data_IF_694039288648
#
_entry.id   IF_694039288648
#
_cell.length_a   1.000
_cell.length_b   1.000
_cell.length_c   1.000
_cell.angle_alpha   90.00
_cell.angle_beta   90.00
_cell.angle_gamma   90.00
#
_symmetry.space_group_name_H-M   'P 1'
#
loop_
_entity.id
_entity.type
_entity.pdbx_description
1 polymer ?
#
# COMPACT_ATOMS: atom_id res chain seq x y z
N UNK A 1 -12.11 -11.20 -33.82
CA UNK A 1 -12.39 -10.39 -32.78
C UNK A 1 -13.84 -10.28 -32.26
N UNK A 2 -14.92 -10.59 -32.77
CA UNK A 2 -16.12 -11.40 -32.52
C UNK A 2 -16.05 -12.31 -31.09
N UNK A 3 -15.34 -13.52 -31.92
CA UNK A 3 -15.09 -14.80 -30.82
C UNK A 3 -14.48 -14.14 -28.79
N UNK A 4 -13.18 -13.33 -28.96
CA UNK A 4 -12.78 -12.56 -28.28
C UNK A 4 -13.86 -11.46 -27.65
N UNK A 5 -14.56 -11.19 -28.30
CA UNK A 5 -15.42 -10.22 -27.33
C UNK A 5 -16.84 -10.84 -27.12
N UNK A 6 -17.11 -11.88 -27.32
CA UNK A 6 -18.16 -13.08 -26.65
C UNK A 6 -17.46 -13.50 -25.58
N UNK A 7 -16.45 -14.19 -25.36
CA UNK A 7 -15.58 -14.15 -24.11
C UNK A 7 -15.70 -13.54 -23.19
N UNK A 8 -15.19 -12.56 -23.43
CA UNK A 8 -15.04 -11.17 -22.46
C UNK A 8 -16.51 -10.70 -21.93
N UNK A 9 -17.36 -10.62 -22.54
CA UNK A 9 -18.78 -9.69 -22.18
C UNK A 9 -19.29 -11.66 -21.56
N UNK A 10 -19.01 -12.58 -21.43
CA UNK A 10 -19.15 -13.75 -20.37
C UNK A 10 -18.42 -13.71 -19.68
N UNK A 11 -17.29 -13.26 -19.33
CA UNK A 11 -16.50 -13.17 -18.09
C UNK A 11 -17.22 -11.85 -17.01
N UNK A 12 -17.48 -11.12 -18.23
CA UNK A 12 -17.59 -9.52 -17.29
C UNK A 12 -19.49 -10.12 -16.22
N UNK A 13 -19.89 -10.98 -17.24
CA UNK A 13 -21.81 -11.01 -16.51
C UNK A 13 -21.21 -12.02 -15.65
N UNK A 14 -20.49 -12.70 -15.48
CA UNK A 14 -19.74 -13.57 -14.45
C UNK A 14 -19.51 -12.61 -12.89
N UNK A 15 -18.93 -11.78 -13.18
CA UNK A 15 -18.10 -11.06 -12.02
C UNK A 15 -19.64 -10.26 -11.65
N UNK A 16 -20.41 -11.03 -10.10
CA UNK A 16 -21.66 -9.96 -9.98
C UNK A 16 -21.26 -10.06 -7.99
N UNK A 17 -19.71 -10.27 -7.94
CA UNK A 17 -19.49 -10.03 -6.68
C UNK A 17 -19.70 -8.41 -6.10
N UNK A 18 -20.05 -7.57 -5.34
CA UNK A 18 -19.60 -6.49 -5.06
C UNK A 18 -19.09 -6.31 -3.49
N UNK A 19 -17.97 -6.14 -3.51
CA UNK A 19 -17.26 -5.78 -2.17
C UNK A 19 -15.59 -5.37 -2.72
N UNK A 20 -14.97 -4.81 -1.81
CA UNK A 20 -13.57 -3.96 -1.65
C UNK A 20 -13.16 -5.10 -2.07
N UNK A 21 -11.54 -4.44 -2.61
CA UNK A 21 -10.57 -5.31 -3.01
C UNK A 21 -9.26 -5.64 -1.80
N UNK A 22 -8.28 -6.40 -1.82
CA UNK A 22 -7.17 -6.24 -0.92
C UNK A 22 -6.30 -6.67 -2.61
N UNK A 23 -5.24 -5.57 -2.55
CA UNK A 23 -4.17 -5.42 -3.69
C UNK A 23 -2.96 -5.57 -2.84
N UNK A 24 -2.14 -6.19 -3.50
CA UNK A 24 -0.66 -6.29 -3.02
C UNK A 24 0.34 -6.22 -4.20
N UNK A 25 1.09 -4.66 -3.94
CA UNK A 25 1.99 -4.47 -5.02
C UNK A 25 3.37 -5.00 -4.25
N UNK A 26 4.23 -5.96 -4.79
CA UNK A 26 5.26 -6.35 -4.37
C UNK A 26 6.55 -6.32 -5.65
N UNK A 27 7.47 -6.83 -5.20
CA UNK A 27 8.90 -6.77 -6.06
C UNK A 27 9.94 -5.44 -6.07
N UNK A 28 10.85 -5.44 -6.88
CA UNK A 28 12.26 -4.78 -6.80
C UNK A 28 12.27 -3.68 -7.44
N UNK A 29 11.06 -3.49 -8.56
CA UNK A 29 10.75 -2.51 -9.65
C UNK A 29 10.14 -1.50 -9.08
N UNK A 30 10.86 0.02 -9.93
CA UNK A 30 10.05 1.30 -9.02
C UNK A 30 8.50 1.84 -9.66
N UNK A 31 7.68 2.01 -8.69
CA UNK A 31 6.30 2.69 -9.12
C UNK A 31 5.50 1.89 -8.57
N UNK A 32 5.92 0.81 -7.18
CA UNK A 32 4.69 0.48 -6.57
C UNK A 32 3.90 1.34 -5.52
N UNK A 33 4.71 2.35 -4.93
CA UNK A 33 4.20 3.46 -4.39
C UNK A 33 3.19 4.06 -4.86
N UNK A 34 3.90 4.81 -6.05
CA UNK A 34 3.16 5.73 -7.03
C UNK A 34 2.29 4.71 -8.24
N UNK A 35 1.90 3.38 -8.40
CA UNK A 35 0.68 3.02 -8.43
C UNK A 35 -0.27 3.11 -7.36
N UNK A 36 -0.15 2.84 -6.30
CA UNK A 36 -1.39 2.70 -5.41
C UNK A 36 -1.47 4.20 -5.42
N UNK A 37 -0.70 5.15 -5.35
CA UNK A 37 -1.50 6.64 -5.40
C UNK A 37 -1.84 7.11 -6.05
N UNK A 38 -1.80 6.30 -7.31
CA UNK A 38 -2.50 6.76 -8.84
C UNK A 38 -3.47 5.89 -8.17
N UNK A 39 -3.90 5.18 -7.62
CA UNK A 39 -5.15 4.23 -7.01
C UNK A 39 -6.24 5.15 -6.55
N UNK A 40 -5.55 6.10 -5.28
CA UNK A 40 -5.77 6.77 -4.51
C UNK A 40 -6.30 7.76 -5.05
N UNK A 41 -5.30 8.34 -6.09
CA UNK A 41 -5.95 9.35 -6.95
C UNK A 41 -7.04 9.42 -7.59
N UNK A 42 -7.75 8.26 -8.04
CA UNK A 42 -8.67 7.94 -8.78
C UNK A 42 -9.80 7.78 -7.84
N UNK A 43 -9.93 7.28 -6.58
CA UNK A 43 -10.88 7.00 -5.61
C UNK A 43 -11.38 8.19 -5.20
N UNK A 44 -9.65 9.13 -5.23
CA UNK A 44 -10.55 10.69 -4.58
C UNK A 44 -11.36 11.29 -5.83
N UNK A 45 -11.10 11.07 -6.95
CA UNK A 45 -11.43 11.37 -8.21
C UNK A 45 -13.35 10.84 -8.17
N UNK A 46 -13.47 9.86 -7.49
CA UNK A 46 -14.74 9.54 -7.10
C UNK A 46 -15.29 9.90 -6.26
N UNK A 47 -14.97 11.01 -4.89
CA UNK A 47 -15.26 11.31 -3.87
C UNK A 47 -15.07 10.49 -2.54
N UNK A 48 -14.55 9.67 -2.91
CA UNK A 48 -13.98 8.54 -2.37
C UNK A 48 -13.17 8.68 -0.81
N UNK A 49 -13.25 8.28 0.63
CA UNK A 49 -12.33 8.92 1.32
C UNK A 49 -11.02 8.00 1.62
N UNK A 50 -10.05 8.55 2.02
CA UNK A 50 -9.15 7.66 1.83
C UNK A 50 -7.97 7.73 3.08
N UNK A 51 -7.26 6.72 3.52
CA UNK A 51 -5.94 7.49 4.32
C UNK A 51 -4.77 6.10 4.00
N UNK A 52 -3.79 7.32 4.20
CA UNK A 52 -1.99 6.48 4.14
C UNK A 52 -1.47 6.64 5.29
N UNK A 53 -1.37 5.17 5.41
CA UNK A 53 -0.20 4.69 6.41
C UNK A 53 1.14 4.28 5.97
N UNK A 54 2.48 5.33 6.05
CA UNK A 54 3.36 4.90 5.50
C UNK A 54 4.45 4.47 6.91
N UNK A 55 4.53 3.34 6.41
CA UNK A 55 5.54 2.05 7.73
C UNK A 55 6.48 2.70 7.87
N UNK A 56 7.32 3.35 6.90
CA UNK A 56 8.85 4.02 6.58
C UNK A 56 8.97 5.11 5.98
N UNK A 57 9.48 6.22 6.90
CA UNK A 57 9.64 7.50 6.16
C UNK A 57 11.09 7.63 5.80
N UNK A 58 10.61 8.12 4.41
CA UNK A 58 11.80 8.61 3.53
C UNK A 58 12.45 9.78 4.82
N UNK A 59 14.25 9.70 3.70
CA UNK A 59 14.91 11.06 4.37
C UNK A 59 13.97 12.58 4.07
N UNK A 60 13.51 12.33 3.14
CA UNK A 60 12.66 13.71 2.60
C UNK A 60 10.74 13.48 2.16
N UNK A 61 10.83 14.50 2.28
CA UNK A 61 8.78 14.30 1.91
C UNK A 61 8.86 14.20 0.63
N UNK A 62 8.02 13.44 0.26
CA UNK A 62 7.98 13.03 -0.91
C UNK A 62 6.64 13.91 -2.51
N UNK A 63 6.86 14.18 -3.10
CA UNK A 63 5.96 14.64 -3.82
C UNK A 63 4.33 14.82 -3.81
N UNK A 64 3.81 13.45 -3.44
CA UNK A 64 2.49 13.11 -3.37
C UNK A 64 2.39 13.73 -1.92
N UNK A 65 2.90 13.55 -0.87
CA UNK A 65 2.71 13.65 0.49
C UNK A 65 2.64 15.17 -0.10
N UNK A 66 3.44 15.76 -0.33
CA UNK A 66 2.35 17.62 -0.41
C UNK A 66 1.72 17.82 -1.11
N UNK A 67 1.53 17.51 -2.25
CA UNK A 67 -0.11 17.21 -2.96
C UNK A 67 -1.26 16.81 -2.34
N UNK A 68 -1.03 15.77 -1.52
CA UNK A 68 -2.41 15.13 -0.68
C UNK A 68 -2.58 15.66 0.51
N UNK A 69 -1.37 15.65 1.43
CA UNK A 69 -1.64 15.42 2.86
C UNK A 69 -3.06 16.74 3.23
N UNK A 70 -2.73 18.21 2.32
CA UNK A 70 -4.38 18.58 2.66
C UNK A 70 -5.60 18.72 2.31
N UNK A 71 -5.51 17.42 1.45
CA UNK A 71 -6.71 16.69 0.48
C UNK A 71 -7.81 16.78 1.69
N UNK A 72 -9.02 17.17 1.83
CA UNK A 72 -10.20 17.70 2.81
C UNK A 72 -10.76 15.73 3.00
N UNK A 73 -10.54 15.00 2.06
CA UNK A 73 -10.91 13.60 1.38
C UNK A 73 -9.70 12.29 2.03
N UNK A 74 -8.62 12.96 2.70
CA UNK A 74 -6.90 12.11 2.69
C UNK A 74 -6.38 12.40 4.17
N UNK A 75 -6.48 11.19 4.73
CA UNK A 75 -5.82 11.43 6.05
C UNK A 75 -4.27 10.50 5.81
N UNK A 76 -3.37 11.30 6.01
CA UNK A 76 -1.96 10.87 6.02
C UNK A 76 -1.41 10.71 6.78
N UNK A 77 -0.68 9.27 7.27
CA UNK A 77 -0.14 9.21 8.43
C UNK A 77 1.32 9.01 8.04
N UNK A 78 2.61 9.69 8.50
CA UNK A 78 3.99 8.81 7.87
C UNK A 78 4.36 8.54 9.54
N UNK A 79 5.09 7.41 9.36
CA UNK A 79 5.27 6.59 10.78
C UNK A 79 6.89 6.56 11.05
N UNK A 80 7.32 6.86 12.16
CA UNK A 80 8.69 6.33 12.51
C UNK A 80 9.55 7.60 12.64
N UNK A 81 10.26 7.65 13.19
CA UNK A 81 11.61 8.31 13.16
C UNK A 81 12.38 8.08 12.14
N UNK A 82 12.06 7.70 11.38
CA UNK A 82 12.80 7.38 10.15
C UNK A 82 13.52 5.90 10.37
N UNK A 83 13.44 4.88 9.51
CA UNK A 83 13.52 3.93 9.10
C UNK A 83 15.26 4.19 8.12
N UNK A 84 16.06 4.78 9.42
CA UNK A 84 17.43 4.80 8.62
C UNK A 84 17.99 3.29 9.07
N UNK A 85 18.67 2.80 8.20
CA UNK A 85 19.21 1.68 8.37
C UNK A 85 20.51 1.95 9.25
N UNK A 86 20.28 3.34 10.12
CA UNK A 86 21.40 3.74 10.82
C UNK A 86 20.56 3.32 12.00
N UNK A 87 19.45 3.50 12.64
CA UNK A 87 18.94 3.52 13.98
C UNK A 87 18.94 1.96 14.26
N UNK A 88 20.38 1.41 14.84
CA UNK A 88 20.69 0.12 15.71
C UNK A 88 19.88 0.05 16.76
N UNK A 89 18.69 0.26 17.29
CA UNK A 89 17.47 -0.12 18.43
C UNK A 89 16.25 -0.53 17.71
N UNK A 90 16.65 -2.15 17.39
CA UNK A 90 15.72 -3.07 17.13
C UNK A 90 13.73 -2.33 17.76
N UNK A 91 14.60 -2.13 19.24
CA UNK A 91 12.91 -2.00 20.16
C UNK A 91 12.57 -0.53 19.64
N UNK A 92 12.72 0.40 19.47
CA UNK A 92 12.41 1.33 18.56
C UNK A 92 12.07 1.40 17.36
N UNK A 93 12.23 0.36 17.06
CA UNK A 93 11.33 -0.06 15.82
C UNK A 93 10.43 -0.70 15.89
N UNK A 94 10.42 -1.76 16.49
CA UNK A 94 8.94 -1.98 17.30
C UNK A 94 8.15 -1.35 17.36
N UNK A 95 8.42 -0.58 18.68
CA UNK A 95 7.55 0.39 19.00
C UNK A 95 7.23 1.23 18.02
N UNK A 96 7.67 1.69 16.95
CA UNK A 96 7.04 2.64 15.76
C UNK A 96 6.54 2.13 14.66
N UNK A 97 6.90 0.46 14.57
CA UNK A 97 5.66 -0.39 14.13
C UNK A 97 4.42 -1.01 14.28
N UNK A 98 4.70 -0.85 15.95
CA UNK A 98 3.04 -1.52 16.67
C UNK A 98 2.33 0.04 16.49
N UNK A 99 2.68 0.86 16.72
CA UNK A 99 2.25 2.42 16.91
C UNK A 99 1.49 2.63 15.41
N UNK A 100 2.23 2.54 14.40
CA UNK A 100 1.98 2.36 13.11
C UNK A 100 0.46 1.86 12.69
N UNK A 101 0.75 0.41 13.53
CA UNK A 101 -0.13 -0.76 13.16
C UNK A 101 -1.36 -0.26 14.12
N UNK A 102 -1.27 0.13 15.05
CA UNK A 102 -2.64 0.95 15.84
C UNK A 102 -3.73 1.88 15.27
N UNK A 103 -2.84 2.45 14.54
CA UNK A 103 -3.53 3.57 13.56
C UNK A 103 -4.01 2.60 12.47
N UNK A 104 -3.05 1.65 11.75
CA UNK A 104 -3.87 1.29 10.55
C UNK A 104 -5.29 0.60 10.90
N UNK A 105 -5.01 0.07 11.87
CA UNK A 105 -6.48 -0.85 12.57
C UNK A 105 -7.47 0.32 13.00
N UNK A 106 -7.30 1.52 13.16
CA UNK A 106 -8.23 2.06 13.71
C UNK A 106 -9.22 2.35 11.96
N UNK A 107 -8.02 2.72 11.32
CA UNK A 107 -8.70 3.05 9.58
C UNK A 107 -9.27 1.45 9.57
N UNK A 108 -8.87 0.19 9.32
CA UNK A 108 -9.37 -0.85 9.12
C UNK A 108 -11.03 -0.75 9.68
N UNK A 109 -11.53 -0.57 10.76
CA UNK A 109 -12.23 -1.08 11.34
C UNK A 109 -13.29 0.47 11.07
N UNK A 110 -12.88 1.40 10.43
CA UNK A 110 -13.82 2.59 10.38
C UNK A 110 -14.55 2.64 8.64
N UNK A 111 -15.50 2.16 8.51
CA UNK A 111 -16.32 2.20 7.59
C UNK A 111 -16.72 3.37 6.11
N UNK A 112 -16.16 4.53 6.75
CA UNK A 112 -16.42 5.99 5.97
C UNK A 112 -15.26 5.74 5.34
N UNK A 113 -14.44 4.95 5.48
CA UNK A 113 -13.19 4.76 4.57
C UNK A 113 -13.11 4.04 3.65
N UNK A 114 -12.97 4.38 2.69
CA UNK A 114 -13.33 3.37 1.12
C UNK A 114 -12.05 2.91 0.72
N UNK A 115 -11.16 3.80 0.60
CA UNK A 115 -9.46 3.32 0.36
C UNK A 115 -8.35 3.51 1.70
N UNK A 116 -7.72 2.18 1.64
CA UNK A 116 -6.54 2.33 2.64
C UNK A 116 -5.12 2.24 1.80
N UNK A 117 -4.20 2.82 2.30
CA UNK A 117 -2.75 2.70 1.37
C UNK A 117 -1.82 2.32 2.64
N UNK A 118 -1.20 0.78 2.73
CA UNK A 118 -0.24 0.30 3.98
C UNK A 118 0.97 0.52 2.71
N UNK A 119 1.67 1.93 2.58
CA UNK A 119 2.62 2.07 2.00
C UNK A 119 4.37 1.14 2.68
N UNK A 120 5.27 0.61 2.06
CA UNK A 120 6.13 -0.16 2.65
C UNK A 120 5.82 -1.23 4.12
N UNK A 121 4.84 -1.38 3.97
CA UNK A 121 4.41 -2.27 5.55
C UNK A 121 5.06 -3.65 5.37
N UNK A 122 5.50 -4.47 3.94
CA UNK A 122 6.29 -5.91 3.97
C UNK A 122 7.40 -5.89 5.05
N UNK A 123 8.37 -4.75 5.06
CA UNK A 123 9.03 -4.71 6.08
C UNK A 123 9.02 -4.87 7.64
N UNK A 124 7.74 -4.76 7.88
CA UNK A 124 7.46 -4.91 9.48
C UNK A 124 7.39 -6.25 9.44
N UNK A 125 7.03 -7.00 8.61
CA UNK A 125 7.56 -8.86 8.54
C UNK A 125 8.48 -9.36 8.21
N UNK A 126 9.06 -8.69 7.38
CA UNK A 126 10.64 -8.61 6.95
C UNK A 126 11.29 -9.10 8.05
N UNK A 127 11.47 -8.25 8.79
CA UNK A 127 12.03 -8.01 9.83
C UNK A 127 11.79 -8.06 11.27
N UNK A 128 10.63 -8.79 11.36
CA UNK A 128 9.96 -8.92 12.96
C UNK A 128 9.67 -8.35 13.76
N UNK A 129 9.10 -7.18 12.78
CA UNK A 129 8.68 -5.78 13.60
C UNK A 129 7.28 -6.30 14.45
N UNK A 130 6.38 -6.68 13.25
CA UNK A 130 5.28 -7.07 13.41
C UNK A 130 4.72 -8.45 13.15
N UNK A 131 3.92 -9.29 13.69
CA UNK A 131 3.20 -10.48 13.74
C UNK A 131 2.43 -10.46 12.05
N UNK A 132 2.32 -11.44 11.52
CA UNK A 132 1.68 -11.80 10.21
C UNK A 132 0.06 -11.52 10.45
N UNK A 133 -0.28 -12.60 11.46
CA UNK A 133 -1.75 -12.93 11.68
C UNK A 133 -2.68 -12.01 12.07
N UNK A 134 -2.12 -11.48 13.14
CA UNK A 134 -3.38 -9.92 13.58
C UNK A 134 -3.59 -9.34 12.17
N UNK A 135 -2.79 -9.25 11.64
CA UNK A 135 -3.13 -7.92 10.31
C UNK A 135 -4.02 -8.64 9.69
N UNK A 136 -3.63 -10.00 9.08
CA UNK A 136 -4.60 -10.99 7.99
C UNK A 136 -6.18 -11.24 8.60
N UNK A 137 -5.73 -11.17 10.11
CA UNK A 137 -7.22 -10.96 11.02
C UNK A 137 -7.79 -10.17 10.51
N UNK A 138 -7.42 -8.75 10.96
CA UNK A 138 -7.74 -7.38 10.44
C UNK A 138 -8.31 -7.15 9.69
N UNK A 139 -7.41 -7.64 8.58
CA UNK A 139 -7.77 -7.46 7.29
C UNK A 139 -9.38 -8.39 6.14
N UNK A 140 -9.20 -9.36 7.14
CA UNK A 140 -10.51 -10.41 6.39
C UNK A 140 -11.90 -9.40 7.37
N UNK A 141 -11.40 -8.96 8.75
CA UNK A 141 -12.68 -8.13 9.11
C UNK A 141 -13.15 -6.67 9.04
N UNK A 142 -12.21 -6.56 8.00
CA UNK A 142 -13.09 -5.01 7.39
C UNK A 142 -14.21 -4.78 6.97
N UNK A 143 -14.75 -3.60 7.30
CA UNK A 143 -16.05 -3.06 6.51
C UNK A 143 -15.80 -3.63 4.99
N UNK A 144 -16.96 -4.50 4.49
CA UNK A 144 -17.48 -5.02 2.94
C UNK A 144 -17.00 -4.21 1.69
N UNK A 145 -17.42 -3.16 1.57
CA UNK A 145 -16.88 -2.19 0.41
C UNK A 145 -15.17 -1.58 0.44
N UNK A 146 -14.84 -1.67 1.50
CA UNK A 146 -13.27 -0.97 2.04
C UNK A 146 -11.92 -1.74 1.44
N UNK A 147 -11.69 -1.04 0.28
CA UNK A 147 -10.45 -1.16 -0.43
C UNK A 147 -9.12 -0.49 0.25
N UNK A 148 -7.93 -1.73 0.27
CA UNK A 148 -6.55 -1.98 0.79
C UNK A 148 -5.92 -2.18 -0.34
N UNK A 149 -5.11 -1.46 -0.43
CA UNK A 149 -3.35 -2.08 -1.19
C UNK A 149 -2.30 -1.85 -0.18
N UNK A 150 -1.69 -2.87 -0.15
CA UNK A 150 -0.44 -2.83 0.46
C UNK A 150 0.97 -3.20 -0.31
N UNK A 151 2.22 -2.25 0.05
CA UNK A 151 2.96 -2.05 -0.45
C UNK A 151 4.28 -2.64 -0.04
N UNK A 152 5.64 -3.11 -0.70
CA UNK A 152 6.78 -3.39 -0.35
C UNK A 152 7.56 -4.62 -1.47
N UNK A 153 8.97 -4.69 -1.00
CA UNK A 153 9.94 -5.79 -1.96
C UNK A 153 9.66 -7.11 -1.69
N UNK A 154 8.93 -7.40 -0.85
CA UNK A 154 8.46 -8.77 -0.57
C UNK A 154 7.27 -9.03 0.28
N UNK A 155 6.42 -10.27 0.53
CA UNK A 155 5.01 -10.10 0.93
C UNK A 155 4.94 -11.18 1.78
N UNK A 156 4.62 -11.60 2.52
CA UNK A 156 4.19 -12.48 4.13
C UNK A 156 3.49 -13.69 2.96
N UNK A 157 3.51 -14.96 3.11
CA UNK A 157 2.84 -15.88 2.17
C UNK A 157 1.28 -15.61 3.17
N UNK A 158 1.01 -15.55 4.28
CA UNK A 158 -0.41 -15.68 4.54
C UNK A 158 -1.12 -14.17 4.15
N UNK A 159 -0.55 -12.95 3.87
CA UNK A 159 -1.23 -12.22 3.05
C UNK A 159 -1.86 -12.38 1.40
N UNK A 160 -0.41 -13.24 0.87
CA UNK A 160 -0.70 -13.34 -0.33
C UNK A 160 -2.12 -14.29 -0.42
N UNK A 161 -2.37 -15.38 0.45
CA UNK A 161 -3.50 -15.95 0.37
C UNK A 161 -4.83 -15.31 0.40
N UNK A 162 -4.89 -14.48 0.93
CA UNK A 162 -5.93 -13.61 1.05
C UNK A 162 -6.00 -13.14 0.39
N UNK A 163 -5.29 -12.17 -0.74
CA UNK A 163 -5.43 -11.09 -1.68
C UNK A 163 -6.01 -11.62 -2.84
N UNK A 164 -7.14 -10.41 -3.11
CA UNK A 164 -7.89 -10.84 -4.48
C UNK A 164 -6.86 -10.19 -5.96
N UNK A 165 -5.72 -9.22 -5.19
CA UNK A 165 -4.94 -9.57 -6.61
C UNK A 165 -3.43 -8.71 -5.79
N UNK A 166 -2.68 -9.56 -6.93
CA UNK A 166 -0.92 -9.30 -6.39
C UNK A 166 -0.60 -9.33 -7.52
N UNK A 167 0.65 -7.82 -7.95
CA UNK A 167 1.08 -7.43 -8.66
C UNK A 167 2.48 -7.59 -8.39
N UNK A 168 3.67 -8.19 -9.17
CA UNK A 168 4.62 -7.75 -9.08
C UNK A 168 5.67 -7.05 -10.38
N UNK A 169 5.96 -6.03 -9.48
CA UNK A 169 6.78 -5.16 -10.28
C UNK A 169 8.20 -5.21 -10.14
N UNK A 170 8.75 -5.73 -11.36
CA UNK A 170 9.98 -6.32 -11.19
C UNK A 170 11.19 -5.18 -11.86
N UNK A 171 12.50 -5.26 -11.49
CA UNK A 171 13.17 -4.63 -11.58
C UNK A 171 14.11 -4.78 -13.17
N UNK A 172 13.86 -4.88 -14.31
CA UNK A 172 14.51 -5.00 -15.52
C UNK A 172 15.82 -4.25 -15.31
N UNK A 173 15.35 -3.16 -15.50
CA UNK A 173 16.78 -1.79 -15.15
C UNK A 173 16.35 -0.86 -14.80
N UNK A 174 17.54 -0.14 -13.93
CA UNK A 174 17.10 1.12 -12.70
C UNK A 174 18.33 2.15 -13.24
N UNK A 175 17.68 3.51 -13.01
CA UNK A 175 18.76 4.22 -13.55
C UNK A 175 20.19 4.59 -12.25
N UNK A 176 19.66 4.33 -11.19
CA UNK A 176 20.42 4.34 -10.18
C UNK A 176 21.51 3.39 -10.31
N UNK A 177 21.18 2.05 -10.96
CA UNK A 177 22.40 0.89 -11.24
C UNK A 177 23.16 1.47 -12.19
N UNK A 178 22.97 2.51 -12.90
CA UNK A 178 24.00 3.69 -14.20
C UNK A 178 24.50 4.61 -13.30
N UNK A 179 24.14 5.13 -12.92
CA UNK A 179 25.08 6.68 -11.69
C UNK A 179 24.26 7.58 -11.81
N UNK A 180 22.66 7.43 -11.98
CA UNK A 180 21.88 9.09 -12.17
C UNK A 180 21.51 8.81 -10.92
N UNK A 181 21.53 10.03 -10.51
CA UNK A 181 21.00 10.66 -9.16
C UNK A 181 19.69 10.30 -8.95
N UNK A 182 19.21 10.30 -7.92
CA UNK A 182 17.44 10.94 -7.41
C UNK A 182 16.90 11.88 -7.87
N UNK A 183 15.77 12.28 -8.56
CA UNK A 183 15.52 13.85 -8.72
C UNK A 183 13.96 14.06 -8.25
N UNK A 184 13.61 14.80 -7.72
CA UNK A 184 12.57 15.50 -7.54
C UNK A 184 11.40 14.98 -8.85
N UNK A 185 10.27 14.42 -7.92
CA UNK A 185 9.05 14.94 -9.11
C UNK A 185 9.08 13.34 -9.76
N UNK A 186 10.45 12.32 -9.38
CA UNK A 186 10.64 10.90 -10.11
C UNK A 186 10.84 10.12 -9.02
N UNK A 187 11.83 10.41 -7.81
CA UNK A 187 12.38 9.76 -6.48
C UNK A 187 11.58 10.15 -5.46
N UNK A 188 11.23 11.12 -5.64
CA UNK A 188 10.49 11.82 -4.11
C UNK A 188 9.87 13.42 -4.54
#
# INVERSE_FOLDING_TARGET
MAKKKAMIDAKIALATEERGILILLKGNGKGKSSSALGTMARSLGYGKKCAVIQFIKGKSETGEYKFFKDHPLVDWHVMGHGFTWETQNKEQDIEAAEAAWEIAQKYLQDESYDFLLFDEMSYMFKYGYLPVEPVVEALQKRPKMQNVMITGRTMATPLQEIADTISNVQDEKHAFRQGVKAQEGIEF
#
